data_IF_117500173382
#
_entry.id   IF_117500173382
#
_cell.length_a   1.000
_cell.length_b   1.000
_cell.length_c   1.000
_cell.angle_alpha   90.00
_cell.angle_beta   90.00
_cell.angle_gamma   90.00
#
_symmetry.space_group_name_H-M   'P 1'
#
loop_
_entity.id
_entity.type
_entity.pdbx_description
1 polymer ?
#
# COMPACT_ATOMS: atom_id res chain seq x y z
N UNK A 1 -11.79 8.41 -9.91
CA UNK A 1 -11.35 7.36 -10.75
C UNK A 1 -12.80 7.95 -12.28
N UNK A 2 -12.18 7.37 -13.35
CA UNK A 2 -12.75 7.57 -14.19
C UNK A 2 -13.67 6.32 -14.88
N UNK A 3 -14.62 6.16 -16.09
CA UNK A 3 -14.79 4.27 -16.31
C UNK A 3 -13.84 3.98 -17.01
N UNK A 4 -13.89 2.45 -16.71
CA UNK A 4 -12.47 1.52 -17.11
C UNK A 4 -11.43 1.26 -16.11
N UNK A 5 -11.74 1.76 -15.00
CA UNK A 5 -10.53 1.87 -14.07
C UNK A 5 -10.03 0.72 -13.06
N UNK A 6 -8.68 0.96 -13.08
CA UNK A 6 -8.66 -0.80 -12.16
C UNK A 6 -7.61 -0.28 -10.92
N UNK A 7 -7.82 -1.25 -10.40
CA UNK A 7 -7.09 -0.98 -8.97
C UNK A 7 -6.85 -2.23 -7.73
N UNK A 8 -6.36 -2.34 -7.43
CA UNK A 8 -5.94 -2.97 -5.82
C UNK A 8 -5.78 -2.60 -4.61
N UNK A 9 -6.70 -3.07 -3.89
CA UNK A 9 -7.43 -2.95 -2.16
C UNK A 9 -5.88 -3.87 -1.85
N UNK A 10 -5.96 -2.91 -0.41
CA UNK A 10 -5.00 -4.08 0.83
C UNK A 10 -6.10 -5.21 1.24
N UNK A 11 -5.35 -5.67 2.17
CA UNK A 11 -5.75 -7.29 2.43
C UNK A 11 -6.60 -7.19 3.67
N UNK A 12 -6.53 -5.65 4.53
CA UNK A 12 -6.99 -5.60 5.92
C UNK A 12 -7.20 -4.24 6.38
N UNK A 13 -7.71 -3.97 6.91
CA UNK A 13 -8.01 -2.47 7.79
C UNK A 13 -8.96 -1.74 7.07
N UNK A 14 -8.00 -0.16 6.50
CA UNK A 14 -8.34 0.98 6.11
C UNK A 14 -8.61 0.52 4.70
N UNK A 15 -7.16 -0.49 4.52
CA UNK A 15 -7.13 -0.16 3.02
C UNK A 15 -7.10 -1.78 2.39
N UNK A 16 -8.24 -2.41 2.81
CA UNK A 16 -9.07 -3.25 2.13
C UNK A 16 -10.55 -2.34 2.59
N UNK A 17 -10.59 -1.55 3.90
CA UNK A 17 -12.10 -1.02 3.90
C UNK A 17 -12.51 0.24 2.76
N UNK A 18 -11.78 0.70 2.12
CA UNK A 18 -11.72 2.26 1.24
C UNK A 18 -12.97 1.04 -0.17
N UNK A 19 -13.13 -0.04 -0.80
CA UNK A 19 -13.73 -0.98 -1.18
C UNK A 19 -15.23 -0.48 -1.03
N UNK A 20 -15.69 -0.59 -0.03
CA UNK A 20 -17.15 -0.02 0.63
C UNK A 20 -17.57 1.13 0.33
N UNK A 21 -16.24 1.94 0.66
CA UNK A 21 -16.70 3.51 0.24
C UNK A 21 -17.03 3.72 -1.30
N UNK A 22 -15.75 3.08 -1.95
CA UNK A 22 -15.51 2.98 -3.32
C UNK A 22 -17.27 2.57 -4.12
N UNK A 23 -17.55 1.32 -3.35
CA UNK A 23 -19.07 1.02 -3.99
C UNK A 23 -19.64 2.07 -4.15
N UNK A 24 -19.96 2.85 -3.34
CA UNK A 24 -21.35 4.01 -3.28
C UNK A 24 -21.04 5.08 -3.84
N UNK A 25 -19.61 5.53 -4.28
CA UNK A 25 -18.99 6.40 -4.98
C UNK A 25 -19.31 6.19 -6.73
N UNK A 26 -18.96 4.75 -6.79
CA UNK A 26 -19.15 3.91 -8.08
C UNK A 26 -20.81 4.04 -8.53
N UNK A 27 -21.42 3.86 -7.78
CA UNK A 27 -23.06 3.73 -8.32
C UNK A 27 -23.77 5.20 -8.66
N UNK A 28 -22.99 6.00 -7.58
CA UNK A 28 -23.90 7.64 -7.93
C UNK A 28 -23.21 7.83 -9.12
N UNK A 29 -22.22 7.52 -9.60
CA UNK A 29 -21.48 8.14 -10.55
C UNK A 29 -21.79 7.11 -12.26
N UNK A 30 -21.88 6.04 -12.12
CA UNK A 30 -22.54 4.83 -13.08
C UNK A 30 -20.78 4.83 -13.70
N UNK A 31 -20.06 4.42 -12.85
CA UNK A 31 -18.78 4.02 -13.22
C UNK A 31 -18.59 2.28 -13.16
N UNK A 32 -17.51 2.06 -13.52
CA UNK A 32 -17.50 0.47 -13.66
C UNK A 32 -16.07 0.14 -13.61
N UNK A 33 -15.09 -0.70 -12.58
CA UNK A 33 -13.61 -0.87 -12.86
C UNK A 33 -13.52 -1.35 -14.08
N UNK A 34 -12.48 -1.84 -14.47
CA UNK A 34 -12.17 -2.86 -15.62
C UNK A 34 -11.71 -4.15 -15.19
N UNK A 35 -10.97 -4.17 -13.72
CA UNK A 35 -10.67 -5.03 -12.81
C UNK A 35 -9.67 -4.91 -11.91
N UNK A 36 -9.95 -5.70 -10.67
CA UNK A 36 -9.15 -5.61 -9.43
C UNK A 36 -8.28 -6.67 -9.55
N UNK A 37 -6.48 -6.56 -9.12
CA UNK A 37 -5.86 -7.00 -8.86
C UNK A 37 -5.45 -7.76 -7.41
N UNK A 38 -4.40 -8.83 -7.37
CA UNK A 38 -3.43 -9.33 -6.33
C UNK A 38 -4.19 -10.27 -5.16
N UNK A 39 -4.08 -10.06 -4.13
CA UNK A 39 -4.80 -10.56 -3.25
C UNK A 39 -6.38 -10.72 -3.07
N UNK A 40 -7.28 -11.69 -3.39
CA UNK A 40 -8.72 -11.49 -3.85
C UNK A 40 -9.13 -11.36 -2.59
N UNK A 41 -9.90 -11.08 -1.84
CA UNK A 41 -10.99 -11.26 -0.50
C UNK A 41 -12.86 -11.31 -0.81
N UNK A 42 -13.23 -11.54 -0.18
CA UNK A 42 -14.33 -11.45 -0.35
C UNK A 42 -15.74 -10.25 -0.73
N UNK A 43 -14.70 -9.18 -0.17
CA UNK A 43 -15.18 -8.11 -0.21
C UNK A 43 -15.17 -7.32 -1.98
N UNK A 44 -13.99 -8.00 -2.54
CA UNK A 44 -13.28 -7.83 -4.06
C UNK A 44 -14.47 -8.56 -4.77
N UNK A 45 -14.67 -10.10 -4.29
CA UNK A 45 -15.93 -10.86 -5.16
C UNK A 45 -17.42 -10.36 -5.01
N UNK A 46 -17.79 -9.71 -3.70
CA UNK A 46 -19.21 -9.27 -3.72
C UNK A 46 -19.20 -7.94 -4.71
N UNK A 47 -17.83 -6.63 -4.79
CA UNK A 47 -18.19 -5.90 -6.05
C UNK A 47 -18.35 -6.40 -7.12
N UNK A 48 -17.54 -7.83 -7.76
CA UNK A 48 -17.69 -8.46 -8.65
C UNK A 48 -18.71 -8.81 -9.23
N UNK A 49 -19.38 -9.70 -8.73
CA UNK A 49 -20.55 -10.01 -8.76
C UNK A 49 -21.80 -8.92 -8.92
N UNK A 50 -21.81 -7.81 -8.11
CA UNK A 50 -22.51 -6.70 -7.99
C UNK A 50 -22.48 -5.87 -9.40
N UNK A 51 -21.88 -6.19 -10.33
CA UNK A 51 -21.45 -6.06 -12.04
C UNK A 51 -20.19 -4.53 -12.03
N UNK A 52 -19.79 -4.03 -10.39
CA UNK A 52 -18.73 -2.97 -10.13
C UNK A 52 -17.48 -3.18 -10.85
N UNK A 53 -16.97 -4.57 -10.40
CA UNK A 53 -15.48 -4.39 -11.42
C UNK A 53 -16.01 -5.75 -12.14
N UNK A 54 -15.40 -5.55 -13.48
CA UNK A 54 -15.53 -6.41 -14.04
C UNK A 54 -14.64 -7.67 -14.20
N UNK A 55 -13.58 -7.91 -13.70
CA UNK A 55 -12.56 -9.19 -13.72
C UNK A 55 -11.70 -8.55 -12.70
N UNK A 56 -11.73 -10.06 -11.89
CA UNK A 56 -10.46 -10.04 -10.99
C UNK A 56 -9.71 -11.21 -11.35
N UNK A 57 -8.16 -10.34 -11.33
CA UNK A 57 -7.37 -11.10 -11.51
C UNK A 57 -6.20 -11.48 -10.52
N UNK A 58 -6.56 -12.79 -9.90
CA UNK A 58 -6.16 -13.13 -8.41
C UNK A 58 -4.72 -14.38 -8.42
N UNK A 59 -3.92 -13.75 -7.89
CA UNK A 59 -2.52 -14.38 -7.55
C UNK A 59 -2.47 -14.85 -5.94
N UNK A 60 -3.30 -14.69 -5.51
CA UNK A 60 -3.65 -14.94 -3.75
C UNK A 60 -5.22 -15.22 -3.33
N UNK A 61 -6.11 -16.19 -3.32
CA UNK A 61 -7.30 -15.73 -2.75
C UNK A 61 -6.78 -15.66 -0.91
N UNK A 62 -7.16 -14.65 -0.36
CA UNK A 62 -7.05 -14.42 0.59
C UNK A 62 -7.68 -15.00 1.74
N UNK A 63 -9.18 -15.80 1.12
CA UNK A 63 -10.61 -15.83 2.18
C UNK A 63 -11.62 -17.03 1.26
N UNK A 64 -11.77 -17.87 2.04
CA UNK A 64 -12.34 -19.15 1.45
C UNK A 64 -13.53 -18.65 0.43
N UNK A 65 -14.13 -16.95 0.55
CA UNK A 65 -15.49 -16.75 -0.31
C UNK A 65 -14.51 -16.48 -1.72
N UNK A 66 -13.25 -15.82 -1.82
CA UNK A 66 -12.38 -15.84 -2.76
C UNK A 66 -11.82 -16.49 -3.59
N UNK A 67 -11.58 -17.86 -2.99
CA UNK A 67 -11.10 -19.30 -3.31
C UNK A 67 -12.31 -19.69 -3.93
N UNK A 68 -13.46 -20.00 -3.40
CA UNK A 68 -14.75 -20.11 -4.03
C UNK A 68 -15.38 -19.28 -5.54
N UNK A 69 -15.32 -18.36 -5.25
CA UNK A 69 -15.50 -17.23 -6.47
C UNK A 69 -14.00 -17.46 -7.50
N UNK A 70 -13.34 -17.68 -7.51
CA UNK A 70 -12.26 -18.15 -8.44
C UNK A 70 -12.84 -19.44 -9.65
N UNK A 71 -13.46 -20.54 -8.64
CA UNK A 71 -13.55 -22.05 -9.08
C UNK A 71 -15.08 -21.63 -10.28
N UNK A 72 -16.09 -20.51 -9.65
CA UNK A 72 -16.99 -20.11 -10.41
C UNK A 72 -17.60 -19.46 -11.45
N UNK A 73 -16.70 -18.51 -11.08
CA UNK A 73 -16.90 -16.91 -11.76
C UNK A 73 -16.20 -17.03 -12.93
N UNK A 74 -16.30 -17.12 -13.99
CA UNK A 74 -15.37 -17.16 -15.17
C UNK A 74 -14.40 -15.34 -15.57
N UNK A 75 -14.73 -14.62 -14.78
CA UNK A 75 -14.16 -13.26 -14.80
C UNK A 75 -13.13 -13.21 -13.53
N UNK A 76 -13.18 -13.85 -12.82
CA UNK A 76 -12.35 -14.35 -11.89
C UNK A 76 -11.01 -14.76 -12.43
N UNK A 77 -10.17 -14.73 -12.41
CA UNK A 77 -9.24 -15.31 -13.36
C UNK A 77 -7.44 -15.49 -12.56
N UNK A 78 -7.43 -16.82 -12.27
CA UNK A 78 -6.21 -17.11 -11.61
C UNK A 78 -4.92 -16.57 -12.56
N UNK A 79 -4.06 -15.80 -12.09
CA UNK A 79 -2.80 -15.50 -12.43
C UNK A 79 -1.53 -16.06 -11.65
N UNK A 80 -0.27 -16.38 -12.52
CA UNK A 80 0.97 -16.75 -11.27
C UNK A 80 1.38 -15.16 -11.23
N UNK A 81 2.76 -15.07 -9.95
CA UNK A 81 3.46 -13.85 -9.35
C UNK A 81 4.30 -13.64 -10.79
N UNK A 82 4.81 -14.61 -11.44
CA UNK A 82 5.31 -14.12 -12.99
C UNK A 82 4.07 -12.80 -13.59
N UNK A 83 2.96 -13.33 -13.67
CA UNK A 83 2.35 -12.45 -14.51
C UNK A 83 1.46 -11.35 -13.90
N UNK A 84 1.23 -11.37 -12.24
CA UNK A 84 1.49 -10.29 -11.66
C UNK A 84 2.00 -9.09 -11.58
N UNK A 85 3.93 -9.24 -10.90
CA UNK A 85 4.60 -7.89 -10.56
C UNK A 85 5.74 -8.31 -10.93
N UNK A 86 6.17 -9.60 -11.76
CA UNK A 86 7.61 -9.38 -12.18
C UNK A 86 8.16 -8.11 -13.19
N UNK A 87 9.19 -7.69 -12.46
CA UNK A 87 9.78 -6.60 -13.02
C UNK A 87 10.27 -6.95 -14.20
N UNK A 88 11.28 -8.13 -15.08
CA UNK A 88 11.63 -8.40 -15.82
C UNK A 88 10.87 -9.10 -17.03
N UNK A 89 9.37 -9.39 -16.84
CA UNK A 89 8.41 -9.81 -17.34
C UNK A 89 7.92 -9.08 -18.36
N UNK A 90 7.52 -10.04 -19.77
CA UNK A 90 7.38 -9.17 -20.75
C UNK A 90 5.77 -8.08 -20.94
N UNK A 91 4.74 -8.51 -19.41
CA UNK A 91 3.82 -7.78 -18.94
C UNK A 91 3.55 -8.29 -17.80
N UNK A 92 4.20 -7.43 -16.72
CA UNK A 92 2.95 -8.02 -15.53
C UNK A 92 1.54 -6.94 -14.94
N UNK A 93 0.59 -7.51 -14.69
CA UNK A 93 -0.70 -6.65 -14.64
C UNK A 93 -0.64 -6.04 -13.64
N UNK A 94 0.98 -5.45 -12.28
CA UNK A 94 0.67 -4.68 -11.75
C UNK A 94 1.14 -3.28 -12.73
N UNK A 95 1.63 -3.41 -14.11
CA UNK A 95 2.33 -2.15 -14.87
C UNK A 95 0.27 -1.65 -15.35
N UNK A 96 -0.17 -1.92 -15.32
CA UNK A 96 -1.87 -1.56 -15.94
C UNK A 96 -2.33 -1.29 -14.91
N UNK A 97 -2.39 -1.24 -13.43
CA UNK A 97 -2.84 -0.68 -12.90
C UNK A 97 -2.71 0.82 -12.54
N UNK A 98 -4.29 1.17 -12.05
CA UNK A 98 -4.40 2.85 -11.97
C UNK A 98 -4.26 3.32 -10.28
N UNK A 99 -4.60 2.52 -9.27
CA UNK A 99 -4.66 2.90 -7.73
C UNK A 99 -4.04 1.44 -7.39
N UNK A 100 -3.57 2.08 -6.68
CA UNK A 100 -2.90 0.55 -5.20
C UNK A 100 -2.98 1.45 -3.92
N UNK A 101 -3.95 0.61 -2.94
CA UNK A 101 -4.15 0.27 -1.58
C UNK A 101 -3.18 -0.04 -0.63
N UNK A 102 -2.31 0.65 -0.18
CA UNK A 102 -1.21 -0.31 0.63
C UNK A 102 -1.63 0.35 2.05
N UNK A 103 -0.72 -0.14 2.99
CA UNK A 103 -0.32 -0.32 4.52
C UNK A 103 1.02 0.09 5.09
N UNK A 104 1.27 0.19 5.70
CA UNK A 104 2.63 0.72 6.49
C UNK A 104 2.35 -0.14 8.01
N UNK A 105 4.31 -0.50 8.17
CA UNK A 105 4.48 -0.09 9.50
C UNK A 105 4.96 0.90 10.17
N UNK A 106 6.04 1.24 9.03
CA UNK A 106 6.37 3.16 9.66
C UNK A 106 7.01 3.31 8.20
N UNK A 107 6.32 4.75 8.00
CA UNK A 107 6.90 5.76 6.96
C UNK A 107 7.52 6.92 7.29
N UNK A 108 8.31 7.46 6.34
CA UNK A 108 9.65 8.35 7.04
C UNK A 108 9.24 10.03 6.32
N UNK A 109 9.65 10.73 6.34
CA UNK A 109 9.37 11.95 5.90
C UNK A 109 10.42 12.05 4.68
N UNK A 110 10.75 11.32 3.77
CA UNK A 110 11.44 10.74 2.40
C UNK A 110 9.87 9.95 1.63
N UNK A 111 9.01 9.46 1.73
CA UNK A 111 7.94 8.82 1.84
C UNK A 111 8.29 6.87 1.71
N UNK A 112 9.50 7.07 2.71
CA UNK A 112 9.67 5.98 2.44
C UNK A 112 9.34 4.72 2.98
N UNK A 113 8.75 3.45 2.84
CA UNK A 113 7.46 2.63 3.51
C UNK A 113 8.68 1.43 4.10
N UNK A 114 8.50 1.07 5.21
CA UNK A 114 8.94 -0.10 6.25
C UNK A 114 7.43 -1.11 6.16
N UNK A 115 7.88 -2.46 5.74
CA UNK A 115 6.83 -3.51 6.11
C UNK A 115 7.09 -4.68 6.75
N UNK A 116 8.11 -4.15 7.06
CA UNK A 116 9.04 -5.89 7.29
C UNK A 116 9.55 -5.87 9.04
N UNK A 117 10.31 -5.00 9.74
CA UNK A 117 10.81 -4.77 10.87
C UNK A 117 10.08 -3.52 11.71
N UNK A 118 9.59 -4.37 12.91
CA UNK A 118 8.31 -4.09 14.07
C UNK A 118 9.36 -2.72 14.57
N UNK A 119 8.71 -1.76 15.64
CA UNK A 119 9.37 -0.90 16.35
C UNK A 119 9.89 -1.28 17.54
N UNK A 120 10.46 -2.41 17.63
CA UNK A 120 11.87 -3.19 18.65
C UNK A 120 12.49 -3.62 17.32
N UNK A 121 12.85 -2.91 16.46
CA UNK A 121 13.29 -3.49 14.90
C UNK A 121 13.79 -5.08 15.03
N UNK A 122 12.85 -6.02 15.34
CA UNK A 122 12.60 -7.22 15.03
C UNK A 122 11.49 -8.00 14.04
N UNK A 123 12.27 -8.96 13.18
CA UNK A 123 11.46 -9.18 11.31
C UNK A 123 10.38 -9.98 12.01
N UNK A 124 9.08 -9.02 11.70
CA UNK A 124 7.46 -9.54 11.87
C UNK A 124 6.84 -9.30 10.87
N UNK A 125 7.13 -8.70 9.56
CA UNK A 125 6.38 -8.32 8.54
C UNK A 125 6.66 -9.08 7.22
N UNK A 126 6.15 -8.37 6.20
CA UNK A 126 6.68 -8.81 5.02
C UNK A 126 6.83 -7.89 3.69
N UNK A 127 7.73 -8.18 2.60
CA UNK A 127 8.17 -7.29 1.89
C UNK A 127 6.77 -7.17 0.43
N UNK A 128 6.13 -8.54 0.54
CA UNK A 128 4.84 -9.19 -0.42
C UNK A 128 4.90 -8.40 -1.65
N UNK A 129 4.29 -7.78 -2.66
CA UNK A 129 4.11 -7.10 -3.79
C UNK A 129 3.97 -5.59 -3.54
N UNK A 130 4.17 -4.89 -2.20
CA UNK A 130 4.04 -4.10 -1.99
C UNK A 130 4.96 -2.90 -2.59
N UNK A 131 6.58 -2.82 -2.46
CA UNK A 131 7.78 -1.94 -3.86
C UNK A 131 7.01 -2.28 -4.98
N UNK A 132 6.42 -3.48 -5.34
CA UNK A 132 6.13 -3.76 -7.06
C UNK A 132 4.94 -3.20 -7.68
N UNK A 133 3.58 -3.06 -6.61
CA UNK A 133 2.38 -2.51 -7.16
C UNK A 133 2.85 -0.90 -6.84
N UNK A 134 3.56 -0.59 -6.07
CA UNK A 134 3.70 1.41 -5.16
C UNK A 134 4.09 1.94 -6.82
N UNK A 135 5.55 1.01 -7.23
CA UNK A 135 6.10 1.76 -8.49
C UNK A 135 5.60 1.63 -9.86
N UNK A 136 4.23 0.31 -9.47
CA UNK A 136 4.06 0.17 -11.27
C UNK A 136 2.42 0.79 -11.47
N UNK A 137 1.98 1.42 -9.95
CA UNK A 137 0.29 1.98 -10.07
C UNK A 137 0.23 3.50 -11.06
N UNK A 138 -0.33 3.81 -11.34
CA UNK A 138 -0.05 5.55 -11.74
C UNK A 138 -0.55 6.23 -10.42
N UNK A 139 -1.29 5.73 -9.42
CA UNK A 139 -1.12 6.24 -8.22
C UNK A 139 -1.19 4.96 -6.69
N UNK A 140 -0.12 5.71 -6.23
CA UNK A 140 0.28 4.66 -4.99
C UNK A 140 0.01 5.38 -3.51
N UNK A 141 -1.57 5.30 -2.98
CA UNK A 141 -1.30 5.37 -1.80
C UNK A 141 -1.20 4.26 -0.19
N UNK A 142 -0.66 4.69 0.48
CA UNK A 142 -0.05 4.28 1.68
C UNK A 142 -1.22 5.05 2.79
N UNK A 143 -2.08 4.37 3.30
CA UNK A 143 -2.95 4.33 4.38
C UNK A 143 -2.81 3.44 5.78
N UNK A 144 -2.63 4.63 6.73
CA UNK A 144 -2.18 3.97 7.99
C UNK A 144 -2.58 4.94 9.13
N UNK A 145 -3.16 4.53 10.36
CA UNK A 145 -2.86 5.23 11.64
C UNK A 145 -1.67 6.37 11.88
N UNK A 146 -2.00 7.50 12.23
CA UNK A 146 -0.93 8.33 12.31
C UNK A 146 0.08 7.66 13.92
N UNK A 147 -0.85 6.95 14.77
CA UNK A 147 -0.11 6.49 15.44
C UNK A 147 -0.67 4.96 15.98
N UNK A 148 -0.06 4.08 16.44
CA UNK A 148 -0.62 2.73 17.22
C UNK A 148 -0.23 2.44 18.31
N UNK A 149 -1.27 2.88 19.19
CA UNK A 149 -0.97 2.90 20.63
C UNK A 149 -0.02 3.96 21.13
N UNK A 150 1.49 3.46 21.08
CA UNK A 150 2.89 4.59 21.89
C UNK A 150 3.65 4.62 20.76
N UNK A 151 3.59 4.10 19.43
CA UNK A 151 4.48 3.59 18.15
C UNK A 151 3.41 4.71 17.38
N UNK A 152 4.63 5.04 17.21
CA UNK A 152 4.56 6.72 15.82
C UNK A 152 4.45 5.85 14.40
N UNK A 153 3.69 5.98 13.53
CA UNK A 153 3.81 5.64 12.28
C UNK A 153 4.76 5.83 11.32
N UNK A 154 4.28 7.41 11.59
CA UNK A 154 5.41 8.76 10.87
C UNK A 154 6.65 8.74 11.78
N UNK A 155 8.05 8.13 11.23
CA UNK A 155 9.06 8.29 11.86
C UNK A 155 10.42 9.63 11.35
N UNK A 156 11.64 9.88 11.32
CA UNK A 156 12.49 10.46 10.50
C UNK A 156 13.11 9.41 9.58
N UNK A 157 13.20 8.48 9.98
CA UNK A 157 13.80 7.16 8.80
C UNK A 157 13.48 6.17 9.52
N UNK A 158 12.77 5.39 8.44
CA UNK A 158 12.08 3.83 9.18
C UNK A 158 13.54 3.07 9.01
N UNK A 159 13.27 2.16 10.30
CA UNK A 159 14.07 1.30 10.18
C UNK A 159 15.03 0.33 9.32
N UNK A 160 13.46 -0.39 8.75
CA UNK A 160 14.12 -1.03 7.55
C UNK A 160 13.03 0.08 5.71
N UNK A 161 13.75 0.09 5.02
CA UNK A 161 13.26 0.65 3.53
C UNK A 161 12.89 -0.82 2.73
N UNK A 162 11.57 -1.11 2.12
CA UNK A 162 10.91 -1.74 1.47
C UNK A 162 10.51 -1.04 0.17
N UNK A 163 10.27 -0.22 0.48
CA UNK A 163 9.48 0.67 -0.54
C UNK A 163 9.89 2.15 -0.82
N UNK A 164 10.88 2.68 -1.63
CA UNK A 164 11.26 3.72 -1.62
C UNK A 164 9.84 4.99 -1.82
N UNK A 165 10.05 6.13 -1.44
CA UNK A 165 9.74 6.93 -1.31
C UNK A 165 9.23 8.02 -2.43
N UNK A 166 10.12 7.60 -3.88
CA UNK A 166 9.99 7.64 -5.06
C UNK A 166 8.80 7.22 -5.76
N UNK A 167 8.40 5.84 -5.35
CA UNK A 167 7.23 5.07 -5.49
C UNK A 167 5.42 5.32 -4.75
N UNK A 168 5.92 6.56 -3.64
CA UNK A 168 5.16 6.72 -3.14
C UNK A 168 4.21 8.02 -3.28
N UNK A 169 2.98 8.30 -3.48
CA UNK A 169 2.40 9.45 -4.39
C UNK A 169 1.67 10.27 -2.71
N UNK A 170 0.79 9.07 -1.94
CA UNK A 170 -0.01 10.27 -1.14
C UNK A 170 0.15 9.23 0.14
N UNK A 171 0.53 9.56 1.32
CA UNK A 171 0.04 8.93 2.48
C UNK A 171 -1.42 9.37 3.10
N UNK A 172 -2.21 8.65 3.11
CA UNK A 172 -3.29 9.06 4.40
C UNK A 172 -3.32 8.81 5.39
N UNK A 173 -3.81 9.62 6.41
CA UNK A 173 -3.87 9.25 8.11
C UNK A 173 -5.41 9.54 8.65
N UNK A 174 -5.55 8.93 9.98
CA UNK A 174 -6.64 9.94 10.51
C UNK A 174 -6.66 11.30 10.97
N UNK A 175 -5.39 11.79 10.57
CA UNK A 175 -4.86 13.40 11.24
C UNK A 175 -4.83 14.08 9.64
N UNK A 176 -4.55 13.70 8.98
CA UNK A 176 -4.80 14.35 7.55
C UNK A 176 -4.11 13.85 6.06
N UNK A 177 -3.96 14.05 5.06
CA UNK A 177 -3.35 13.42 3.57
C UNK A 177 -1.94 14.36 3.55
N UNK A 178 -1.03 13.43 3.54
CA UNK A 178 -0.03 14.05 2.85
C UNK A 178 0.22 13.92 1.53
N UNK A 179 0.95 14.56 1.15
CA UNK A 179 1.12 14.40 -1.06
C UNK A 179 2.61 14.27 -1.15
N UNK A 180 2.93 13.24 -2.07
CA UNK A 180 4.54 13.57 -2.44
C UNK A 180 4.81 14.60 -3.16
N UNK A 181 5.79 15.32 -2.84
CA UNK A 181 6.48 16.68 -3.70
C UNK A 181 6.73 16.62 -4.86
N UNK A 182 6.79 15.36 -4.98
CA UNK A 182 7.67 14.63 -6.90
C UNK A 182 5.78 15.10 -7.57
N UNK A 183 4.31 14.92 -6.96
CA UNK A 183 3.49 14.82 -7.28
C UNK A 183 2.60 16.35 -7.16
N UNK A 184 2.96 17.57 -7.65
CA UNK A 184 2.29 18.57 -6.68
C UNK A 184 0.80 19.05 -7.27
N UNK A 185 0.40 18.12 -8.47
CA UNK A 185 -0.48 18.07 -9.17
C UNK A 185 -1.71 17.30 -8.10
N UNK A 186 -1.54 16.44 -7.59
CA UNK A 186 -2.20 15.81 -6.99
C UNK A 186 -2.72 16.97 -5.76
N UNK A 187 -1.46 17.26 -4.91
CA UNK A 187 -2.03 18.11 -3.52
C UNK A 187 -2.78 19.18 -4.32
N UNK A 188 -3.07 19.58 -5.56
CA UNK A 188 -3.46 21.24 -6.09
C UNK A 188 -4.93 20.19 -6.40
N UNK A 189 -5.09 18.99 -6.61
CA UNK A 189 -6.66 18.74 -6.93
C UNK A 189 -7.07 18.31 -5.89
N UNK A 190 -6.64 17.82 -4.69
CA UNK A 190 -7.26 17.29 -3.05
C UNK A 190 -7.48 18.56 -2.43
N UNK A 191 -6.68 19.42 -2.16
CA UNK A 191 -7.03 21.14 -1.89
C UNK A 191 -8.18 21.20 -2.14
N UNK A 192 -8.25 21.11 -3.62
CA UNK A 192 -9.46 21.80 -4.52
C UNK A 192 -10.97 21.67 -4.12
N UNK A 193 -10.55 19.98 -4.08
CA UNK A 193 -11.97 19.22 -3.73
C UNK A 193 -11.76 19.42 -2.10
N UNK A 194 -11.35 20.09 -1.30
CA UNK A 194 -11.76 20.71 0.10
C UNK A 194 -11.08 19.34 0.67
N UNK A 195 -10.26 18.77 0.61
CA UNK A 195 -9.50 17.51 1.21
C UNK A 195 -8.16 18.63 2.32
N UNK A 196 -8.08 18.12 3.38
CA UNK A 196 -7.14 18.56 4.67
C UNK A 196 -5.86 17.88 4.31
N UNK A 197 -4.56 18.59 3.18
CA UNK A 197 -3.69 18.68 2.67
C UNK A 197 -2.88 19.11 3.59
N UNK A 198 -1.44 18.44 4.36
CA UNK A 198 -0.95 18.65 5.05
C UNK A 198 0.82 18.36 4.90
N UNK A 199 1.87 19.22 5.15
CA UNK A 199 2.75 18.64 4.95
C UNK A 199 3.32 17.08 5.51
N UNK A 200 4.06 16.43 5.30
CA UNK A 200 4.58 14.95 5.63
C UNK A 200 5.68 15.27 7.27
N UNK A 201 6.17 16.50 7.51
CA UNK A 201 6.71 16.94 8.33
C UNK A 201 5.79 17.20 9.30
N UNK A 202 4.66 18.28 9.22
CA UNK A 202 3.31 18.33 10.05
C UNK A 202 2.85 17.23 10.82
N UNK A 203 2.70 15.85 9.73
CA UNK A 203 2.12 14.52 10.46
C UNK A 203 3.08 13.75 11.16
N UNK A 204 4.36 14.30 10.97
CA UNK A 204 5.36 13.84 11.77
C UNK A 204 5.65 14.61 13.07
N UNK A 205 5.59 16.03 12.97
CA UNK A 205 5.60 16.41 14.59
C UNK A 205 4.25 15.93 15.17
N UNK A 206 3.29 15.68 14.69
CA UNK A 206 2.05 15.43 15.01
C UNK A 206 2.21 14.13 16.09
N UNK A 207 2.74 13.32 15.17
CA UNK A 207 3.23 11.67 15.67
C UNK A 207 3.99 11.86 16.95
N UNK A 208 4.91 12.78 16.72
CA UNK A 208 5.62 13.00 17.80
C UNK A 208 4.61 13.57 19.19
N UNK A 209 4.12 14.68 18.93
CA UNK A 209 3.36 15.49 20.33
C UNK A 209 2.49 13.80 21.28
N UNK A 210 2.18 13.11 19.88
CA UNK A 210 1.23 12.05 20.77
C UNK A 210 1.66 10.92 21.39
N UNK A 211 3.38 10.72 20.83
CA UNK A 211 4.01 9.50 21.01
C UNK A 211 5.30 9.81 22.18
N UNK A 212 5.51 10.88 22.04
CA UNK A 212 6.70 11.67 22.80
C UNK A 212 7.62 11.02 21.71
N UNK A 213 9.10 10.89 21.83
CA UNK A 213 10.25 10.68 21.13
C UNK A 213 10.89 9.55 21.54
N UNK A 214 10.54 8.60 20.25
CA UNK A 214 11.03 7.63 20.15
C UNK A 214 12.13 6.85 20.47
N UNK A 215 12.25 5.79 21.63
CA UNK A 215 13.42 5.40 22.25
C UNK A 215 14.28 4.95 20.64
N UNK A 216 15.36 4.99 20.62
CA UNK A 216 16.26 4.62 19.54
C UNK A 216 16.59 2.77 19.50
N UNK A 217 16.57 1.94 18.90
CA UNK A 217 16.92 0.77 19.11
C UNK A 217 18.05 0.60 18.68
N UNK A 218 19.09 0.11 19.73
CA UNK A 218 19.87 -0.43 19.40
C UNK A 218 20.10 -1.58 18.64
N UNK A 219 21.57 -1.51 17.64
CA UNK A 219 21.84 -2.66 16.91
C UNK A 219 23.05 -3.36 16.89
N UNK A 220 23.49 -4.42 16.58
CA UNK A 220 25.10 -4.41 16.54
C UNK A 220 25.38 -4.49 15.44
N UNK A 221 26.43 -4.69 14.87
CA UNK A 221 26.89 -4.89 13.32
C UNK A 221 26.34 -5.86 12.37
N UNK A 222 26.03 -6.96 12.98
CA UNK A 222 26.06 -8.52 12.21
C UNK A 222 24.78 -7.95 11.26
N UNK A 223 24.40 -8.10 10.13
CA UNK A 223 23.95 -8.34 8.96
C UNK A 223 22.84 -9.81 9.28
N UNK A 224 22.03 -9.60 9.37
CA UNK A 224 20.77 -10.75 9.62
C UNK A 224 19.90 -11.10 8.10
N UNK A 225 19.52 -9.85 7.63
CA UNK A 225 19.08 -10.39 6.36
C UNK A 225 19.09 -9.07 5.27
N UNK A 226 19.05 -9.45 3.89
CA UNK A 226 19.53 -8.40 2.86
C UNK A 226 18.01 -7.89 2.37
N UNK A 227 17.56 -6.83 2.10
CA UNK A 227 16.20 -6.21 1.34
C UNK A 227 16.80 -6.05 -0.04
N UNK A 228 15.65 -6.63 -0.42
CA UNK A 228 16.60 -6.97 -2.42
C UNK A 228 15.20 -5.98 -2.46
N UNK A 229 15.89 -5.00 -3.84
CA UNK A 229 14.90 -4.29 -4.42
C UNK A 229 13.74 -5.28 -5.56
N UNK A 230 13.15 -5.04 -6.08
CA UNK A 230 12.24 -5.54 -7.57
C UNK A 230 13.30 -5.98 -8.82
N UNK A 231 14.08 -4.68 -8.98
CA UNK A 231 15.13 -5.08 -10.14
C UNK A 231 16.56 -6.48 -9.65
N UNK A 232 16.25 -6.72 -8.16
CA UNK A 232 17.37 -7.14 -7.68
C UNK A 232 18.61 -6.65 -6.76
N UNK A 233 18.85 -5.45 -7.01
CA UNK A 233 19.64 -4.40 -6.49
C UNK A 233 19.36 -4.58 -4.67
N UNK A 234 19.96 -4.30 -4.08
CA UNK A 234 20.30 -4.08 -2.71
C UNK A 234 19.83 -2.78 -2.22
N UNK A 235 18.42 -2.52 -1.80
CA UNK A 235 17.94 -1.17 -1.07
C UNK A 235 18.33 -0.92 0.72
N UNK A 236 18.17 -2.30 0.94
CA UNK A 236 18.32 -2.06 3.02
C UNK A 236 19.25 -3.34 3.31
N UNK A 237 19.66 -3.17 4.71
CA UNK A 237 19.79 -4.20 4.83
C UNK A 237 19.11 -4.40 6.71
N UNK A 238 19.27 -5.98 7.43
CA UNK A 238 18.32 -5.75 8.21
C UNK A 238 19.72 -5.77 9.67
N UNK A 239 19.74 -5.33 10.24
CA UNK A 239 20.89 -5.68 11.09
C UNK A 239 20.20 -6.45 12.88
N UNK A 240 20.77 -7.63 13.57
CA UNK A 240 20.48 -8.14 14.45
C UNK A 240 20.62 -7.02 15.48
N UNK A 241 19.13 -7.08 16.70
CA UNK A 241 19.12 -6.02 17.66
C UNK A 241 19.96 -6.81 18.72
N UNK A 242 20.45 -5.87 19.55
CA UNK A 242 21.08 -6.18 20.66
C UNK A 242 20.41 -6.18 21.75
N UNK A 243 20.49 -7.41 22.70
CA UNK A 243 19.70 -7.67 23.71
C UNK A 243 20.02 -7.35 25.20
#
# INVERSE_FOLDING_TARGET
FSEGFSLQPGTGGASLAVTRFLEDKMRSRNIVANFALGGITATMVDLHEKGLIRKLLDVQSFDRNAAQSLARNPNHIEISANQYANWGSKGASVDRLDVVVLSALEVDTHFNVNVLTGSDGVLRGASGGHCDTAVAAALSIIVAPLVRGRIPTLVDNVTTCVTPGSSVDILVTDHGIAVNPARPELAERLKAAGMKVVSIEWLRERAQLLTGQPRPIEFTDRVIAVVRYRDGSVIDVVHQVKE
#
